data_IF_760973416154
#
_entry.id   IF_760973416154
#
_cell.length_a   1.000
_cell.length_b   1.000
_cell.length_c   1.000
_cell.angle_alpha   90.00
_cell.angle_beta   90.00
_cell.angle_gamma   90.00
#
_symmetry.space_group_name_H-M   'P 1'
#
loop_
_entity.id
_entity.type
_entity.pdbx_description
1 polymer ?
#
# COMPACT_ATOMS: atom_id res chain seq x y z
N UNK A 1 19.73 21.79 -2.03
CA UNK A 1 19.28 21.03 -0.84
C UNK A 1 17.92 19.97 -1.47
N UNK A 2 18.22 19.51 -2.22
CA UNK A 2 16.90 18.61 -2.58
C UNK A 2 17.20 17.28 -2.34
N UNK A 3 18.92 16.84 -2.67
CA UNK A 3 19.58 15.60 -2.08
C UNK A 3 19.07 15.06 -0.84
N UNK A 4 19.20 16.28 0.10
CA UNK A 4 19.45 15.82 1.91
C UNK A 4 17.74 15.41 1.90
N UNK A 5 17.07 16.28 1.68
CA UNK A 5 15.55 16.11 1.83
C UNK A 5 15.20 15.07 1.51
N UNK A 6 15.44 14.16 0.17
CA UNK A 6 15.26 12.68 -0.42
C UNK A 6 16.02 12.00 0.30
N UNK A 7 17.18 12.07 0.88
CA UNK A 7 18.03 11.03 1.84
C UNK A 7 17.04 10.36 2.90
N UNK A 8 16.61 12.01 3.96
CA UNK A 8 15.83 11.95 5.25
C UNK A 8 14.33 10.83 4.67
N UNK A 9 13.71 11.35 3.97
CA UNK A 9 12.74 10.50 3.28
C UNK A 9 12.56 9.19 3.34
N UNK A 10 13.76 8.43 2.58
CA UNK A 10 14.58 7.55 2.24
C UNK A 10 14.40 6.50 3.82
N UNK A 11 15.83 7.37 4.43
CA UNK A 11 15.54 6.85 5.79
C UNK A 11 13.95 6.58 6.33
N UNK A 12 13.50 7.79 6.35
CA UNK A 12 11.62 7.31 7.32
C UNK A 12 11.37 6.32 6.87
N UNK A 13 11.16 6.44 5.49
CA UNK A 13 10.25 5.17 4.70
C UNK A 13 10.85 3.90 4.99
N UNK A 14 12.31 3.60 4.68
CA UNK A 14 13.11 1.96 4.97
C UNK A 14 12.78 1.61 6.50
N UNK A 15 12.81 2.68 7.28
CA UNK A 15 12.16 2.45 8.99
C UNK A 15 10.70 2.14 8.92
N UNK A 16 9.64 2.85 8.71
CA UNK A 16 8.72 2.40 8.22
C UNK A 16 8.66 1.51 7.67
N UNK A 17 9.02 0.86 6.63
CA UNK A 17 8.86 -0.90 6.38
C UNK A 17 9.30 -1.66 7.64
N UNK A 18 11.00 -1.65 7.74
CA UNK A 18 10.85 -2.04 9.04
C UNK A 18 10.64 -2.68 10.29
N UNK A 19 9.50 -1.80 10.79
CA UNK A 19 8.87 -1.65 12.06
C UNK A 19 7.21 -2.20 11.64
N UNK A 20 6.82 -2.00 10.18
CA UNK A 20 5.76 -2.61 9.68
C UNK A 20 5.73 -4.36 9.62
N UNK A 21 7.36 -4.59 9.54
CA UNK A 21 7.71 -6.19 8.99
C UNK A 21 7.55 -6.53 10.42
N UNK A 22 8.36 -5.75 11.75
CA UNK A 22 7.45 -6.90 12.68
C UNK A 22 6.88 -6.24 13.55
N UNK A 23 5.50 -5.94 12.72
CA UNK A 23 4.29 -5.73 13.45
C UNK A 23 4.23 -4.53 14.27
N UNK A 24 4.63 -3.56 14.55
CA UNK A 24 5.30 -2.37 14.95
C UNK A 24 4.65 -1.05 14.30
N UNK A 25 2.94 -1.13 14.19
CA UNK A 25 2.32 -0.75 13.37
C UNK A 25 2.28 0.95 13.69
N UNK A 26 1.81 1.13 14.68
CA UNK A 26 1.83 2.50 15.64
C UNK A 26 2.97 3.22 14.95
N UNK A 27 3.90 2.69 15.56
CA UNK A 27 5.59 3.36 15.31
C UNK A 27 6.27 3.81 13.82
N UNK A 28 5.69 2.40 12.63
CA UNK A 28 5.51 2.43 11.42
C UNK A 28 4.87 3.55 11.23
N UNK A 29 3.93 4.08 11.68
CA UNK A 29 2.66 4.90 10.52
C UNK A 29 3.26 6.40 11.48
N UNK A 30 4.10 6.32 12.05
CA UNK A 30 4.62 7.66 12.81
C UNK A 30 5.83 8.01 11.88
N UNK A 31 6.79 6.99 11.59
CA UNK A 31 7.90 6.81 10.37
C UNK A 31 7.44 7.33 8.86
N UNK A 32 6.16 6.76 8.91
CA UNK A 32 5.32 7.13 7.15
C UNK A 32 4.78 8.78 7.35
N UNK A 33 4.21 9.15 8.42
CA UNK A 33 3.98 10.64 8.62
C UNK A 33 5.40 11.65 8.58
N UNK A 34 6.67 10.85 9.49
CA UNK A 34 7.75 12.01 9.06
C UNK A 34 8.18 11.50 7.25
N UNK A 35 7.95 10.26 6.85
CA UNK A 35 8.23 10.67 5.26
C UNK A 35 7.48 11.64 4.46
N UNK A 36 6.22 11.61 4.87
CA UNK A 36 5.32 12.70 4.13
C UNK A 36 5.42 13.94 3.84
N UNK A 37 6.27 14.48 4.83
CA UNK A 37 7.06 15.92 5.65
C UNK A 37 7.97 16.00 4.37
N UNK A 38 8.69 14.64 4.25
CA UNK A 38 9.78 14.99 3.30
C UNK A 38 10.26 15.08 1.36
N UNK A 39 9.24 13.95 1.70
CA UNK A 39 8.71 13.02 0.17
C UNK A 39 7.63 14.12 -1.02
N UNK A 40 8.46 14.74 -1.99
CA UNK A 40 7.61 15.30 -2.70
C UNK A 40 6.39 14.90 -3.82
N UNK A 41 6.79 13.24 -3.80
CA UNK A 41 5.84 12.25 -4.84
C UNK A 41 5.74 10.80 -4.21
N UNK A 42 4.21 10.74 -3.92
CA UNK A 42 3.73 9.68 -3.68
C UNK A 42 3.31 8.44 -5.03
N UNK A 43 3.32 7.60 -4.60
CA UNK A 43 2.93 6.35 -5.50
C UNK A 43 2.05 5.30 -5.35
N UNK A 44 2.19 4.70 -5.90
CA UNK A 44 0.94 3.69 -5.53
C UNK A 44 1.24 2.57 -4.19
N UNK A 45 2.45 2.53 -4.15
CA UNK A 45 3.11 1.62 -3.12
C UNK A 45 3.58 2.72 -2.11
N UNK A 46 3.38 3.88 -1.90
CA UNK A 46 3.37 4.47 -0.52
C UNK A 46 1.72 4.49 0.21
N UNK A 47 1.07 4.94 -0.96
CA UNK A 47 -0.61 4.94 -0.61
C UNK A 47 -1.11 3.69 -0.07
N UNK A 48 -0.12 2.31 -0.53
CA UNK A 48 -0.63 0.73 -0.27
C UNK A 48 -0.62 0.52 1.28
N UNK A 49 0.88 0.95 1.84
CA UNK A 49 1.54 0.93 2.98
C UNK A 49 1.26 2.40 3.65
N UNK A 50 0.43 3.07 3.43
CA UNK A 50 -0.34 3.83 4.54
C UNK A 50 -1.63 3.10 4.69
N UNK A 51 -2.26 2.71 3.11
CA UNK A 51 -3.45 2.23 3.95
C UNK A 51 -3.64 0.57 4.68
N UNK A 52 -2.45 -0.05 4.82
CA UNK A 52 -2.40 -1.19 5.77
C UNK A 52 -2.07 -0.50 7.03
N UNK A 53 -1.08 0.29 7.61
CA UNK A 53 -0.84 0.60 8.89
C UNK A 53 -2.04 1.22 8.99
N UNK A 54 -2.70 1.97 8.37
CA UNK A 54 -3.97 2.64 8.98
C UNK A 54 -5.29 1.57 9.30
N UNK A 55 -5.10 0.80 8.47
CA UNK A 55 -5.77 -0.59 8.91
C UNK A 55 -5.63 -0.79 10.20
N UNK A 56 -4.46 -1.48 10.16
CA UNK A 56 -3.97 -2.32 11.38
C UNK A 56 -3.81 -1.59 12.54
N UNK A 57 -4.19 -0.01 12.60
CA UNK A 57 -3.96 0.55 13.78
C UNK A 57 -5.41 1.18 14.03
N UNK A 58 -6.49 0.05 13.32
CA UNK A 58 -7.83 0.94 13.62
C UNK A 58 -8.59 1.88 13.07
N UNK A 59 -7.87 2.59 12.16
CA UNK A 59 -8.40 3.83 11.58
C UNK A 59 -8.92 3.59 10.27
N UNK A 60 -9.84 3.05 9.95
CA UNK A 60 -10.39 2.32 8.70
C UNK A 60 -11.18 3.41 7.29
N UNK A 61 -11.85 4.27 8.21
CA UNK A 61 -11.59 4.88 7.05
C UNK A 61 -11.13 5.63 6.19
N UNK A 62 -9.58 5.99 7.24
CA UNK A 62 -8.72 6.60 6.36
C UNK A 62 -7.69 5.68 5.71
N UNK A 63 -7.66 4.10 6.40
CA UNK A 63 -7.17 3.48 5.40
C UNK A 63 -7.52 3.01 4.06
N UNK A 64 -9.27 2.94 3.62
CA UNK A 64 -9.78 2.78 2.68
C UNK A 64 -9.78 4.14 1.67
N UNK A 65 -9.52 5.54 2.27
CA UNK A 65 -8.95 6.71 1.55
C UNK A 65 -7.96 6.12 0.94
N UNK A 66 -6.79 6.21 1.68
CA UNK A 66 -5.19 5.53 0.97
C UNK A 66 -5.25 4.59 -0.03
N UNK A 67 -6.06 3.10 0.36
CA UNK A 67 -6.18 2.26 -0.95
C UNK A 67 -6.96 3.04 -1.84
N UNK A 68 -8.34 3.35 -1.97
CA UNK A 68 -8.50 4.10 -3.18
C UNK A 68 -7.59 4.93 -3.85
N UNK A 69 -6.71 5.31 -3.29
CA UNK A 69 -5.33 6.90 -4.19
C UNK A 69 -4.69 5.84 -4.56
N UNK A 70 -3.94 4.76 -3.55
CA UNK A 70 -3.38 3.77 -4.92
C UNK A 70 -3.37 3.08 -6.02
N UNK A 71 -4.96 2.80 -6.08
CA UNK A 71 -5.59 2.27 -7.29
C UNK A 71 -5.39 3.47 -8.44
N UNK A 72 -6.09 4.23 -7.71
CA UNK A 72 -6.67 5.79 -8.52
C UNK A 72 -4.95 5.86 -9.82
N UNK A 73 -3.92 5.82 -8.52
CA UNK A 73 -2.36 6.35 -9.23
C UNK A 73 -2.14 5.19 -9.86
N UNK A 74 -2.59 3.62 -9.66
CA UNK A 74 -1.69 2.86 -10.45
C UNK A 74 -2.25 2.67 -11.66
N UNK A 75 -3.64 3.38 -12.00
CA UNK A 75 -4.11 3.84 -13.40
C UNK A 75 -4.21 4.67 -13.47
N UNK A 76 -3.56 5.49 -13.30
CA UNK A 76 -3.37 6.34 -14.04
C UNK A 76 -1.71 6.63 -15.18
N UNK A 77 -1.38 7.70 -16.00
CA UNK A 77 -0.35 7.31 -16.53
C UNK A 77 1.27 7.78 -16.41
N UNK A 78 0.91 8.16 -14.90
CA UNK A 78 2.07 7.89 -14.25
C UNK A 78 3.22 6.76 -13.42
N UNK A 79 1.86 5.78 -12.94
CA UNK A 79 2.27 4.39 -13.00
C UNK A 79 3.28 3.58 -14.01
N UNK A 80 4.10 2.73 -13.06
CA UNK A 80 4.66 2.05 -14.00
C UNK A 80 4.52 0.81 -14.31
N UNK A 81 3.32 0.44 -13.65
CA UNK A 81 2.90 -1.01 -13.89
C UNK A 81 2.37 -1.46 -14.79
N UNK A 82 2.67 -2.92 -14.88
CA UNK A 82 1.78 -3.95 -15.98
C UNK A 82 0.90 -3.95 -15.72
N UNK A 83 0.09 -4.66 -16.10
CA UNK A 83 -1.79 -4.46 -16.07
C UNK A 83 -1.51 -5.95 -15.00
N UNK A 84 -0.89 -6.94 -15.00
CA UNK A 84 -0.77 -7.84 -13.97
C UNK A 84 -0.96 -7.43 -12.58
N UNK A 85 0.65 -6.77 -12.16
CA UNK A 85 0.56 -5.57 -11.69
C UNK A 85 -0.37 -4.44 -10.72
N UNK A 86 -1.22 -4.05 -11.52
CA UNK A 86 -2.10 -3.28 -11.30
C UNK A 86 -3.25 -4.34 -10.49
N UNK A 87 -3.26 -5.55 -11.77
CA UNK A 87 -4.54 -6.15 -10.83
C UNK A 87 -4.26 -7.10 -9.56
N UNK A 88 -3.18 -6.82 -9.03
CA UNK A 88 -2.34 -7.97 -8.39
C UNK A 88 -2.51 -6.77 -6.83
N UNK A 89 -1.93 -5.42 -7.17
CA UNK A 89 -2.04 -4.42 -6.29
C UNK A 89 -3.54 -4.07 -5.74
N UNK A 90 -4.58 -4.04 -7.00
CA UNK A 90 -5.59 -3.50 -6.46
C UNK A 90 -6.63 -4.73 -5.37
N UNK A 91 -5.94 -6.18 -5.89
CA UNK A 91 -6.61 -7.45 -5.16
C UNK A 91 -5.93 -7.51 -3.58
N UNK A 92 -4.48 -6.80 -3.69
CA UNK A 92 -3.96 -6.79 -2.12
C UNK A 92 -5.16 -6.01 -1.13
N UNK A 93 -5.49 -4.01 -1.44
CA UNK A 93 -6.21 -3.31 -1.54
C UNK A 93 -7.21 -3.77 -0.98
N UNK A 94 -7.93 -5.02 -1.83
CA UNK A 94 -9.41 -5.46 -1.65
C UNK A 94 -9.24 -5.88 -0.38
N UNK A 95 -8.33 -7.34 -0.38
CA UNK A 95 -7.65 -7.80 0.58
C UNK A 95 -7.55 -7.35 1.81
N UNK A 96 -6.92 -6.13 2.14
CA UNK A 96 -7.05 -5.26 2.98
C UNK A 96 -8.38 -4.63 3.54
N UNK A 97 -8.70 -4.30 2.82
CA UNK A 97 -10.28 -3.48 2.55
C UNK A 97 -11.56 -4.39 3.41
N UNK A 98 -11.23 -5.75 3.00
CA UNK A 98 -11.52 -6.62 3.41
C UNK A 98 -11.77 -7.26 5.15
N UNK A 99 -10.65 -6.36 6.09
CA UNK A 99 -10.66 -6.82 6.86
C UNK A 99 -11.27 -5.73 8.02
N UNK A 100 -11.69 -4.60 7.17
CA UNK A 100 -11.99 -2.92 7.63
C UNK A 100 -13.77 -3.20 8.14
N UNK A 101 -13.94 -3.98 8.19
CA UNK A 101 -15.60 -4.70 8.38
C UNK A 101 -16.39 -3.14 7.93
N UNK A 102 -16.05 -2.58 7.16
CA UNK A 102 -16.60 -1.41 6.48
C UNK A 102 -18.11 -2.11 5.79
N UNK A 103 -18.96 -1.79 5.41
CA UNK A 103 -20.29 -2.25 4.95
C UNK A 103 -20.01 -2.32 3.26
N UNK A 104 -18.96 -2.94 3.03
CA UNK A 104 -18.90 -2.81 1.38
C UNK A 104 -17.77 -2.66 0.97
N UNK A 105 -17.25 -4.18 0.55
CA UNK A 105 -15.80 -4.39 0.00
C UNK A 105 -15.41 -3.32 -0.56
N UNK A 106 -14.59 -1.85 -1.32
CA UNK A 106 -14.96 -1.07 -2.06
C UNK A 106 -14.71 -1.70 -3.45
N UNK A 107 -13.65 -2.64 -3.83
CA UNK A 107 -12.71 -3.16 -4.88
C UNK A 107 -13.42 -4.88 -5.08
N UNK A 108 -13.99 -4.96 -6.22
CA UNK A 108 -14.20 -6.29 -6.98
C UNK A 108 -12.58 -7.11 -7.25
N UNK A 109 -12.48 -8.49 -6.18
CA UNK A 109 -10.92 -9.11 -6.81
C UNK A 109 -11.59 -9.55 -8.82
N UNK A 110 -10.13 -9.56 -8.94
CA UNK A 110 -9.81 -10.06 -10.11
C UNK A 110 -8.96 -11.05 -10.35
N UNK A 111 -9.28 -12.34 -10.69
CA UNK A 111 -8.25 -13.15 -10.95
C UNK A 111 -7.79 -13.37 -12.02
N UNK A 112 -8.07 -12.79 -13.34
CA UNK A 112 -7.23 -12.91 -14.55
C UNK A 112 -5.99 -12.00 -14.70
N UNK A 113 -5.34 -12.55 -13.70
CA UNK A 113 -4.05 -11.61 -14.39
C UNK A 113 -2.42 -12.89 -13.82
N UNK A 114 -0.97 -12.77 -14.77
CA UNK A 114 -0.30 -13.54 -14.93
C UNK A 114 0.42 -13.12 -13.18
N UNK A 115 0.62 -14.01 -12.66
CA UNK A 115 1.63 -14.04 -11.05
C UNK A 115 3.03 -13.95 -11.12
N UNK A 116 3.70 -14.44 -12.56
CA UNK A 116 4.81 -14.64 -13.14
C UNK A 116 5.20 -13.21 -13.76
N UNK A 117 3.77 -12.25 -13.77
CA UNK A 117 4.36 -11.14 -14.50
C UNK A 117 4.25 -9.96 -13.77
N UNK A 118 3.75 -10.22 -11.86
CA UNK A 118 4.44 -9.45 -11.13
C UNK A 118 5.46 -9.67 -10.53
N UNK A 119 6.04 -8.32 -10.33
CA UNK A 119 7.70 -8.38 -9.52
C UNK A 119 7.43 -8.62 -8.11
N UNK A 120 8.96 -9.65 -8.22
CA UNK A 120 9.30 -10.21 -6.69
C UNK A 120 8.85 -9.14 -6.12
N UNK A 121 9.58 -7.83 -5.81
CA UNK A 121 9.34 -6.91 -4.88
C UNK A 121 7.96 -6.50 -4.50
N UNK A 122 7.03 -6.52 -5.65
CA UNK A 122 6.04 -6.39 -4.80
C UNK A 122 5.21 -7.60 -4.16
N UNK A 123 5.02 -8.55 -4.84
CA UNK A 123 5.23 -9.80 -3.66
C UNK A 123 5.95 -9.57 -2.51
N UNK A 124 6.83 -9.48 -1.87
CA UNK A 124 7.41 -9.50 -0.93
C UNK A 124 6.59 -8.31 -0.22
N UNK A 125 6.39 -7.00 -0.69
CA UNK A 125 6.01 -6.02 0.41
C UNK A 125 4.13 -6.33 0.62
N UNK A 126 3.78 -6.62 -0.44
CA UNK A 126 2.37 -6.68 -0.78
C UNK A 126 1.75 -8.03 -0.53
N UNK A 127 1.43 -9.13 0.32
CA UNK A 127 1.25 -9.92 0.63
C UNK A 127 0.05 -10.70 0.19
N UNK A 128 -0.84 -10.18 -1.38
CA UNK A 128 -1.45 -11.21 -1.57
C UNK A 128 -2.27 -12.17 -1.16
N UNK A 129 -3.28 -12.47 -0.53
CA UNK A 129 -3.74 -14.17 -0.71
C UNK A 129 -5.40 -14.20 -0.34
N UNK A 130 -5.81 -14.91 -1.72
CA UNK A 130 -7.29 -15.05 -2.58
C UNK A 130 -8.21 -15.88 -0.83
N UNK A 131 -7.11 -16.33 0.14
CA UNK A 131 -7.90 -17.29 1.02
C UNK A 131 -8.29 -16.22 2.58
N UNK A 132 -7.44 -15.44 2.42
CA UNK A 132 -7.42 -14.44 3.78
C UNK A 132 -8.83 -13.26 2.94
N UNK A 133 -9.04 -13.13 1.97
CA UNK A 133 -10.09 -12.07 1.40
C UNK A 133 -12.00 -12.80 2.59
N UNK A 134 -12.10 -11.67 3.23
CA UNK A 134 -13.37 -12.16 3.69
C UNK A 134 -14.43 -11.08 2.79
N UNK A 135 -15.40 -12.54 2.73
CA UNK A 135 -16.45 -12.24 1.32
C UNK A 135 -18.35 -12.25 2.25
#
# INVERSE_FOLDING_TARGET
MKIIKAVIAAYYWSKSISLSSSEKYEEALDYLKKTSKFRKVFDEEFFLHQGFLLGSTGHSDSSIKSLKKAIEYSMSEKSKLNIDEKIYLKNYATMIASFLDVHGVPFQINDAYNTNNVSSHLKEKFRYKKSLVKI
#
